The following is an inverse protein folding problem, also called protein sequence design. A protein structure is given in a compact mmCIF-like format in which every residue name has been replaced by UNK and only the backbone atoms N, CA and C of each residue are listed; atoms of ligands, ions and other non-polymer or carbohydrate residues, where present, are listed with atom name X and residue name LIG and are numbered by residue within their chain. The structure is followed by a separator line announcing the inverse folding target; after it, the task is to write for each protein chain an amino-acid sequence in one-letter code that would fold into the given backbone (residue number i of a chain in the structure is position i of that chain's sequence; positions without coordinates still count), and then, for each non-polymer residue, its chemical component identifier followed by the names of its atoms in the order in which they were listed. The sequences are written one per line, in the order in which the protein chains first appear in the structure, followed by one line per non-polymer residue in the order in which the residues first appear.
data_IF_499829592687
#
_entry.id   IF_499829592687
#
_cell.length_a   1.000
_cell.length_b   1.000
_cell.length_c   1.000
_cell.angle_alpha   90.00
_cell.angle_beta   90.00
_cell.angle_gamma   90.00
#
_symmetry.space_group_name_H-M   'P 1'
#
loop_
_entity.id
_entity.type
_entity.pdbx_description
1 polymer ?
#
# COMPACT_ATOMS: atom_id res chain seq x y z
N UNK A 1 -2.74 -2.03 8.69
CA UNK A 1 -1.39 -1.97 9.33
C UNK A 1 -1.14 -3.46 10.50
N UNK A 2 0.00 -3.48 10.31
CA UNK A 2 0.05 -5.22 11.23
C UNK A 2 0.81 -4.82 12.63
N UNK A 3 -0.38 -5.03 13.69
CA UNK A 3 0.43 -5.32 15.23
C UNK A 3 1.57 -5.69 15.13
N UNK A 4 2.60 -5.39 16.36
CA UNK A 4 3.39 -6.42 16.87
C UNK A 4 4.18 -7.16 15.95
N UNK A 5 4.44 -6.16 14.42
CA UNK A 5 5.64 -6.50 13.59
C UNK A 5 5.95 -4.94 13.43
N UNK A 6 7.55 -5.09 12.90
CA UNK A 6 8.57 -3.98 12.37
C UNK A 6 8.47 -3.96 11.45
N UNK A 7 8.75 -4.74 9.82
CA UNK A 7 8.42 -4.60 8.43
C UNK A 7 7.36 -5.74 8.51
N UNK A 8 6.53 -4.75 7.65
CA UNK A 8 5.19 -5.99 6.69
C UNK A 8 5.72 -5.78 5.37
N UNK A 9 5.45 -7.20 4.37
CA UNK A 9 5.77 -7.23 2.94
C UNK A 9 4.76 -8.00 2.07
N UNK A 10 4.98 -7.88 1.20
CA UNK A 10 3.86 -8.58 -0.06
C UNK A 10 4.83 -8.66 -1.29
N UNK A 11 5.06 -10.27 -1.27
CA UNK A 11 5.61 -10.54 -2.82
C UNK A 11 4.46 -10.87 -3.86
N UNK A 12 4.57 -10.10 -5.17
CA UNK A 12 3.44 -11.24 -6.17
C UNK A 12 3.68 -11.90 -7.50
N UNK A 13 2.92 -12.86 -6.88
CA UNK A 13 3.38 -14.08 -7.43
C UNK A 13 2.90 -14.10 -8.78
N UNK A 14 1.15 -13.50 -9.12
CA UNK A 14 0.89 -13.27 -10.29
C UNK A 14 0.15 -12.18 -10.24
N UNK A 15 0.07 -11.25 -11.04
CA UNK A 15 -0.81 -9.88 -11.18
C UNK A 15 -0.91 -9.43 -12.72
N UNK A 16 -2.30 -9.98 -12.86
CA UNK A 16 -3.01 -9.84 -14.43
C UNK A 16 -3.07 -8.29 -14.97
N UNK A 17 -2.81 -8.08 -15.93
CA UNK A 17 -2.59 -6.84 -16.56
C UNK A 17 -4.14 -6.12 -16.31
N UNK A 18 -3.51 -4.69 -15.84
CA UNK A 18 -5.05 -4.08 -14.80
C UNK A 18 -5.62 -4.65 -13.64
N UNK A 19 -4.99 -5.11 -12.73
CA UNK A 19 -4.73 -5.40 -11.32
C UNK A 19 -4.55 -4.34 -10.81
N UNK A 20 -5.12 -4.26 -9.45
CA UNK A 20 -4.78 -2.89 -8.40
C UNK A 20 -3.52 -2.79 -7.90
N UNK A 21 -2.83 -1.90 -7.72
CA UNK A 21 -1.89 -1.13 -6.86
C UNK A 21 -2.12 -1.96 -5.48
N UNK A 22 -1.03 -1.73 -4.26
CA UNK A 22 -1.04 -1.57 -3.10
C UNK A 22 -1.57 -0.02 -2.64
N UNK A 23 -2.34 0.23 -2.20
CA UNK A 23 -3.07 1.83 -2.03
C UNK A 23 -2.35 2.36 -0.33
N UNK A 24 -1.49 3.58 0.43
CA UNK A 24 -0.76 3.47 1.24
C UNK A 24 -1.22 4.85 1.63
N UNK A 25 -2.04 5.17 2.81
CA UNK A 25 -2.19 6.27 3.56
C UNK A 25 -1.21 7.01 4.45
N UNK A 26 -1.29 8.40 3.91
CA UNK A 26 -0.71 8.72 4.77
C UNK A 26 -0.98 8.79 5.97
N UNK A 27 0.29 8.79 7.27
CA UNK A 27 0.53 8.11 8.78
C UNK A 27 -0.11 9.59 9.77
N UNK A 28 0.03 10.76 8.96
CA UNK A 28 -0.30 12.38 9.40
C UNK A 28 -1.89 12.52 9.17
N UNK A 29 -2.56 11.42 7.92
CA UNK A 29 -3.76 11.82 7.74
C UNK A 29 -5.22 12.64 8.87
N UNK A 30 -4.61 11.28 10.19
CA UNK A 30 -5.58 11.98 11.18
C UNK A 30 -5.42 13.61 11.67
N UNK A 31 -4.03 13.80 11.57
CA UNK A 31 -3.62 15.10 11.75
C UNK A 31 -3.72 16.43 11.18
N UNK A 32 -5.13 15.69 9.67
CA UNK A 32 -5.10 17.34 8.78
C UNK A 32 -6.34 16.95 8.56
N UNK A 33 -7.20 17.12 9.80
CA UNK A 33 -8.64 17.20 9.99
C UNK A 33 -9.41 18.85 9.61
N UNK A 34 -8.25 20.02 9.92
CA UNK A 34 -8.66 20.84 9.63
C UNK A 34 -7.67 21.75 8.75
N UNK A 35 -7.00 20.62 7.57
CA UNK A 35 -5.88 21.32 6.90
C UNK A 35 -6.43 21.36 5.56
N UNK A 36 -6.02 22.74 4.62
CA UNK A 36 -6.84 22.58 3.14
C UNK A 36 -6.57 21.10 2.51
N UNK A 37 -7.64 20.58 1.16
CA UNK A 37 -7.06 19.40 0.36
C UNK A 37 -6.00 20.06 -0.12
N UNK A 38 -5.48 18.96 -0.62
CA UNK A 38 -3.89 18.89 -1.39
C UNK A 38 -4.19 18.91 -2.73
N UNK A 39 -3.65 19.89 -3.80
CA UNK A 39 -3.64 19.84 -4.93
C UNK A 39 -3.69 18.54 -6.04
N UNK A 40 -4.56 18.51 -6.31
CA UNK A 40 -4.18 17.06 -7.48
C UNK A 40 -3.01 17.13 -8.35
N UNK A 41 -1.92 18.02 -8.85
CA UNK A 41 -0.86 18.12 -9.47
C UNK A 41 0.11 17.96 -7.72
N UNK A 42 0.06 17.55 -6.68
CA UNK A 42 0.81 17.78 -5.66
C UNK A 42 2.19 16.84 -5.54
N UNK A 43 2.99 16.70 -5.45
CA UNK A 43 4.49 15.70 -5.31
C UNK A 43 3.84 14.43 -4.72
N UNK A 44 4.13 13.16 -5.18
CA UNK A 44 3.88 11.98 -4.34
C UNK A 44 4.10 12.16 -2.89
N UNK A 45 5.35 12.82 -2.62
CA UNK A 45 5.57 13.01 -0.98
C UNK A 45 4.27 13.65 -0.24
N UNK A 46 3.70 14.42 -1.19
CA UNK A 46 3.00 15.13 -0.35
C UNK A 46 1.05 14.74 -0.57
N UNK A 47 1.41 13.93 -1.03
CA UNK A 47 -0.04 13.17 -1.42
C UNK A 47 -0.83 12.56 -0.21
N UNK A 48 -1.89 12.37 0.09
CA UNK A 48 -2.87 11.45 1.35
C UNK A 48 -2.84 10.18 1.09
N UNK A 49 -2.52 9.92 -0.51
CA UNK A 49 -2.69 8.82 -0.83
C UNK A 49 -1.48 8.02 -1.88
N UNK A 50 -0.56 7.07 -1.83
CA UNK A 50 0.10 6.38 -2.54
C UNK A 50 -0.14 5.33 -3.10
N UNK A 51 -0.20 5.23 -4.39
CA UNK A 51 -0.64 3.71 -5.02
C UNK A 51 0.44 2.76 -5.77
N UNK A 52 1.60 1.99 -4.95
CA UNK A 52 2.28 0.91 -5.62
C UNK A 52 1.80 0.71 -6.59
N UNK A 53 2.30 0.30 -8.13
CA UNK A 53 1.47 -0.88 -8.86
C UNK A 53 2.55 -1.88 -8.34
N UNK A 54 1.45 -2.88 -8.32
CA UNK A 54 1.90 -4.34 -8.13
C UNK A 54 2.55 -4.81 -9.57
N UNK A 55 3.39 -5.71 -9.10
CA UNK A 55 4.11 -6.40 -10.35
C UNK A 55 4.61 -7.42 -10.12
N UNK A 56 4.29 -8.91 -10.78
CA UNK A 56 4.95 -10.43 -11.21
C UNK A 56 5.99 -10.15 -10.31
N UNK A 57 6.78 -10.88 -9.81
CA UNK A 57 7.84 -11.33 -9.20
C UNK A 57 8.53 -10.46 -7.92
N UNK A 58 7.70 -9.22 -7.99
CA UNK A 58 8.23 -7.99 -6.96
C UNK A 58 7.87 -8.16 -5.65
N UNK A 59 8.72 -7.87 -4.80
CA UNK A 59 8.42 -7.67 -3.09
C UNK A 59 8.16 -5.83 -3.09
N UNK A 60 6.96 -6.00 -2.14
CA UNK A 60 7.31 -4.57 -1.48
C UNK A 60 7.46 -4.73 -0.32
N UNK A 61 8.28 -3.85 0.66
CA UNK A 61 8.56 -4.24 2.14
C UNK A 61 8.09 -2.26 2.38
N UNK A 62 7.21 -2.12 3.70
CA UNK A 62 7.13 -1.24 4.54
C UNK A 62 6.93 -1.44 5.48
N UNK A 63 7.16 -0.31 6.86
CA UNK A 63 6.88 -0.48 8.34
C UNK A 63 5.54 -0.87 8.82
N UNK A 64 5.31 -1.81 9.43
CA UNK A 64 4.48 -2.15 9.65
C UNK A 64 3.37 -1.40 10.28
N UNK A 65 3.41 -0.17 10.82
CA UNK A 65 2.61 0.79 11.14
C UNK A 65 1.62 1.37 9.96
N UNK A 66 2.35 1.49 8.98
CA UNK A 66 1.78 1.93 7.75
C UNK A 66 0.28 1.67 7.22
N UNK A 67 -0.72 2.56 7.60
CA UNK A 67 -2.08 2.16 7.06
C UNK A 67 -2.05 1.74 5.51
N UNK A 68 -2.66 0.33 4.67
CA UNK A 68 -2.44 0.60 3.94
C UNK A 68 -3.99 -0.81 3.09
N UNK A 69 -3.97 -0.53 2.04
CA UNK A 69 -5.75 -1.46 1.65
C UNK A 69 -5.17 -1.84 0.36
N UNK A 70 -5.96 -3.26 0.14
CA UNK A 70 -6.07 -4.39 -1.25
C UNK A 70 -7.35 -3.34 -1.48
N UNK A 71 -6.98 -2.97 -2.93
CA UNK A 71 -8.33 -2.67 -3.27
C UNK A 71 -9.24 -3.60 -4.31
N UNK A 72 -10.73 -3.60 -4.22
CA UNK A 72 -11.03 -4.79 -5.21
C UNK A 72 -10.18 -4.94 -7.02
N UNK A 73 -10.55 -6.16 -6.37
CA UNK A 73 -10.01 -6.72 -8.25
C UNK A 73 -10.87 -6.31 -8.97
N UNK A 74 -11.04 -5.85 -9.65
CA UNK A 74 -12.15 -5.37 -11.26
C UNK A 74 -11.58 -6.52 -11.97
N UNK A 75 -10.17 -7.53 -12.54
CA UNK A 75 -10.37 -8.26 -13.39
C UNK A 75 -10.55 -9.04 -12.90
N UNK A 76 -11.16 -10.00 -13.97
CA UNK A 76 -11.68 -11.68 -13.58
C UNK A 76 -10.63 -12.79 -13.75
N UNK A 77 -9.48 -12.18 -13.81
CA UNK A 77 -8.02 -13.36 -13.88
C UNK A 77 -7.80 -13.28 -12.02
N UNK A 78 -7.23 -14.15 -11.67
CA UNK A 78 -6.47 -13.70 -10.02
C UNK A 78 -5.29 -12.98 -9.78
N UNK A 79 -5.38 -12.65 -8.81
CA UNK A 79 -3.95 -11.20 -8.18
C UNK A 79 -3.63 -12.09 -7.07
N UNK A 80 -2.40 -12.59 -7.47
CA UNK A 80 -2.11 -13.80 -5.96
C UNK A 80 -0.88 -13.44 -5.60
N UNK A 81 -0.86 -13.07 -4.50
CA UNK A 81 0.34 -12.60 -3.56
C UNK A 81 0.40 -13.22 -2.15
N UNK A 82 1.89 -13.81 -1.69
CA UNK A 82 2.14 -13.51 -0.45
C UNK A 82 2.77 -12.72 0.28
N UNK A 83 1.49 -12.18 1.62
CA UNK A 83 2.08 -11.35 2.57
C UNK A 83 2.36 -12.41 3.88
N UNK A 84 3.48 -10.90 4.31
CA UNK A 84 4.41 -11.67 5.34
C UNK A 84 4.88 -10.47 6.36
N UNK A 85 4.87 -10.54 7.16
CA UNK A 85 5.85 -9.72 9.09
C UNK A 85 6.61 -10.78 9.32
N UNK A 86 7.83 -8.99 9.57
CA UNK A 86 8.98 -9.43 10.46
C UNK A 86 8.88 -8.70 11.65
N UNK A 87 8.84 -9.79 12.85
CA UNK A 87 9.39 -9.03 13.91
C UNK A 87 11.29 -9.06 14.78
N UNK A 88 11.23 -8.12 15.34
CA UNK A 88 12.59 -7.93 15.99
C UNK A 88 12.27 -7.44 17.84
N UNK A 89 11.36 -8.23 18.39
CA UNK A 89 11.14 -8.51 19.46
C UNK A 89 10.85 -9.66 19.91
#
# INVERSE_FOLDING_TARGET
LHPLSTISGTYYVAVPAGSPGLKFEDPRLERFMASPPRLSGARRANRPWVILRARTGQVVLFESWLRHEVSRNAVTAERVSVSFNYSWF
#
